data_IF_213209541876
#
_entry.id   IF_213209541876
#
_cell.length_a   1.000
_cell.length_b   1.000
_cell.length_c   1.000
_cell.angle_alpha   90.00
_cell.angle_beta   90.00
_cell.angle_gamma   90.00
#
_symmetry.space_group_name_H-M   'P 1'
#
loop_
_entity.id
_entity.type
_entity.pdbx_description
1 polymer ?
#
# COMPACT_ATOMS: atom_id res chain seq x y z
N UNK A 1 13.94 26.93 21.36
CA UNK A 1 14.37 26.22 20.40
C UNK A 1 13.56 24.92 19.78
N UNK A 2 12.72 25.41 19.19
CA UNK A 2 12.02 24.67 17.92
C UNK A 2 12.87 24.53 17.38
N UNK A 3 13.41 23.33 16.92
CA UNK A 3 13.51 21.84 15.77
C UNK A 3 12.51 22.35 14.59
N UNK A 4 12.33 22.52 14.05
CA UNK A 4 11.39 22.48 12.89
C UNK A 4 11.92 21.70 12.15
N UNK A 5 11.40 19.96 12.52
CA UNK A 5 11.39 18.74 11.47
C UNK A 5 10.87 19.39 10.19
N UNK A 6 11.87 19.76 9.34
CA UNK A 6 11.14 19.77 8.06
C UNK A 6 11.16 18.65 7.28
N UNK A 7 9.99 17.96 7.52
CA UNK A 7 9.82 16.57 6.89
C UNK A 7 9.56 16.96 5.32
N UNK A 8 10.61 16.46 4.84
CA UNK A 8 10.54 17.08 3.03
C UNK A 8 9.41 16.30 2.43
N UNK A 9 8.47 17.23 2.16
CA UNK A 9 7.50 16.87 1.34
C UNK A 9 7.51 15.98 -0.09
N UNK A 10 6.78 14.61 -0.24
CA UNK A 10 7.28 14.24 -1.67
C UNK A 10 7.34 15.30 -2.90
N UNK A 11 8.13 15.10 -3.29
CA UNK A 11 8.46 16.12 -4.57
C UNK A 11 7.41 15.42 -6.00
N UNK A 12 7.39 14.04 -5.70
CA UNK A 12 6.49 13.04 -6.42
C UNK A 12 5.41 13.18 -6.84
N UNK A 13 5.09 12.64 -7.72
CA UNK A 13 3.49 12.62 -7.46
C UNK A 13 2.90 11.34 -7.23
N UNK A 14 3.89 10.64 -6.88
CA UNK A 14 3.78 9.08 -6.05
C UNK A 14 3.88 9.42 -4.21
N UNK A 15 2.90 9.03 -4.35
CA UNK A 15 2.50 8.85 -2.55
C UNK A 15 2.71 6.70 -1.84
N UNK A 16 3.66 6.96 -1.43
CA UNK A 16 3.65 5.61 -0.64
C UNK A 16 2.87 5.46 -0.13
N UNK A 17 1.85 3.79 0.13
CA UNK A 17 1.10 3.64 0.86
C UNK A 17 1.21 3.44 1.89
N UNK A 18 0.10 3.45 2.80
CA UNK A 18 0.71 3.45 4.54
C UNK A 18 0.80 2.58 4.90
N UNK A 19 1.52 1.31 5.91
CA UNK A 19 1.81 -0.01 6.18
C UNK A 19 0.28 -0.18 6.71
N UNK A 20 0.26 -1.66 5.84
CA UNK A 20 -1.19 -2.29 6.02
C UNK A 20 -0.97 -3.59 6.70
N UNK A 21 -1.23 -4.22 7.39
CA UNK A 21 -1.57 -5.55 7.63
C UNK A 21 -2.96 -6.23 6.83
N UNK A 22 -3.37 -5.33 6.16
CA UNK A 22 -4.83 -5.89 5.41
C UNK A 22 -4.53 -7.19 4.02
N UNK A 23 -3.18 -7.22 3.52
CA UNK A 23 -2.72 -7.88 2.44
C UNK A 23 -2.62 -8.97 3.17
N UNK A 24 -1.94 -9.36 4.03
CA UNK A 24 -1.60 -10.38 4.68
C UNK A 24 -2.15 -11.44 5.97
N UNK A 25 -3.48 -10.59 5.92
CA UNK A 25 -5.08 -10.83 6.75
C UNK A 25 -6.01 -11.66 5.13
N UNK A 26 -5.56 -11.09 4.24
CA UNK A 26 -6.28 -11.47 3.42
C UNK A 26 -5.91 -12.52 2.36
N UNK A 27 -4.39 -12.65 2.11
CA UNK A 27 -3.68 -14.17 2.17
C UNK A 27 -3.98 -15.11 2.85
N UNK A 28 -4.07 -14.96 3.98
CA UNK A 28 -4.36 -16.27 5.23
C UNK A 28 -5.80 -16.13 4.74
N UNK A 29 -6.80 -15.59 4.63
CA UNK A 29 -8.22 -15.78 5.03
C UNK A 29 -8.16 -16.39 3.36
N UNK A 30 -7.42 -16.46 2.31
CA UNK A 30 -7.78 -17.03 1.09
C UNK A 30 -7.05 -18.55 1.21
N UNK A 31 -5.99 -18.60 1.74
CA UNK A 31 -5.52 -19.56 2.20
C UNK A 31 -6.13 -20.74 2.80
N UNK A 32 -6.66 -20.29 3.96
CA UNK A 32 -7.97 -21.23 4.60
C UNK A 32 -9.10 -21.53 4.16
N UNK A 33 -9.47 -20.45 3.04
CA UNK A 33 -10.31 -20.41 2.49
C UNK A 33 -10.47 -22.34 1.26
N UNK A 34 -9.30 -22.09 0.66
CA UNK A 34 -8.79 -22.70 -0.10
C UNK A 34 -8.63 -23.88 0.54
N UNK A 35 -7.95 -24.19 1.55
CA UNK A 35 -7.62 -25.42 2.24
C UNK A 35 -8.74 -26.22 2.56
N UNK A 36 -9.52 -25.25 3.34
CA UNK A 36 -11.11 -25.48 3.68
C UNK A 36 -11.60 -26.54 2.78
N UNK A 37 -11.86 -25.82 1.28
CA UNK A 37 -12.56 -26.27 0.15
C UNK A 37 -11.95 -27.73 -0.10
N UNK A 38 -10.41 -27.97 0.06
CA UNK A 38 -10.13 -29.32 -0.89
C UNK A 38 -10.15 -30.22 0.54
N UNK A 39 -9.82 -29.77 1.67
CA UNK A 39 -9.58 -30.58 2.66
C UNK A 39 -10.91 -31.85 3.03
N UNK A 40 -11.58 -31.79 1.69
CA UNK A 40 -13.00 -32.57 1.39
C UNK A 40 -12.60 -34.15 1.57
N UNK A 41 -12.41 -35.14 2.82
CA UNK A 41 -11.91 -36.28 2.90
C UNK A 41 -10.84 -36.60 4.00
N UNK A 42 -10.18 -35.30 4.81
CA UNK A 42 -9.61 -35.51 5.65
C UNK A 42 -10.09 -34.97 7.16
N UNK A 43 -9.85 -35.59 8.12
CA UNK A 43 -10.49 -35.59 9.85
C UNK A 43 -11.26 -34.83 10.02
N UNK A 44 -11.24 -33.47 9.42
CA UNK A 44 -11.80 -32.09 9.81
C UNK A 44 -13.00 -31.90 9.03
N UNK A 45 -14.07 -31.05 9.86
CA UNK A 45 -14.98 -30.61 9.01
C UNK A 45 -15.27 -29.47 7.75
N UNK A 46 -14.32 -29.90 6.84
CA UNK A 46 -13.96 -28.61 5.35
C UNK A 46 -14.85 -27.56 5.30
N UNK A 47 -16.50 -27.45 5.81
CA UNK A 47 -16.77 -26.95 5.42
C UNK A 47 -17.31 -25.54 6.29
N UNK A 48 -16.91 -25.85 8.00
CA UNK A 48 -16.15 -24.43 9.25
C UNK A 48 -15.09 -24.27 8.91
N UNK A 49 -14.03 -24.78 8.45
CA UNK A 49 -12.46 -23.91 8.19
C UNK A 49 -12.82 -23.05 6.73
N UNK A 50 -13.49 -23.45 6.02
CA UNK A 50 -13.53 -22.77 4.48
C UNK A 50 -14.34 -21.65 4.99
N UNK A 51 -15.76 -21.93 5.62
CA UNK A 51 -16.26 -20.36 6.38
C UNK A 51 -15.76 -19.57 7.04
N UNK A 52 -14.92 -19.86 7.91
CA UNK A 52 -14.11 -19.42 8.63
C UNK A 52 -13.04 -18.34 7.61
N UNK A 53 -12.51 -19.31 6.88
CA UNK A 53 -11.61 -18.75 5.95
C UNK A 53 -12.14 -17.17 5.10
N UNK A 54 -13.65 -17.69 4.20
CA UNK A 54 -14.33 -16.73 3.57
C UNK A 54 -14.68 -15.52 4.62
N UNK A 55 -14.83 -15.49 5.95
CA UNK A 55 -15.09 -14.43 6.75
C UNK A 55 -13.97 -13.71 6.81
N UNK A 56 -12.70 -14.32 7.19
CA UNK A 56 -11.40 -13.58 7.28
C UNK A 56 -11.13 -12.51 5.75
N UNK A 57 -11.14 -13.44 4.91
CA UNK A 57 -10.86 -13.04 3.66
C UNK A 57 -11.67 -11.65 2.89
N UNK A 58 -12.95 -11.59 3.39
CA UNK A 58 -14.18 -10.27 3.50
C UNK A 58 -13.49 -9.41 4.10
N UNK A 59 -13.31 -9.85 5.67
CA UNK A 59 -13.25 -9.02 6.36
C UNK A 59 -11.76 -8.16 6.02
N UNK A 60 -10.95 -8.85 5.23
CA UNK A 60 -9.39 -7.99 5.11
C UNK A 60 -9.48 -7.53 3.78
N UNK A 61 -10.72 -7.75 2.41
CA UNK A 61 -10.65 -6.92 1.80
C UNK A 61 -11.66 -5.59 2.01
N UNK A 62 -12.86 -5.60 2.63
CA UNK A 62 -13.16 -4.72 3.60
C UNK A 62 -12.51 -3.54 3.58
N UNK A 63 -11.43 -4.13 4.39
CA UNK A 63 -9.95 -3.56 5.48
C UNK A 63 -9.57 -2.57 4.17
N UNK A 64 -8.89 -3.19 3.18
CA UNK A 64 -8.26 -2.87 2.14
C UNK A 64 -8.74 -1.33 1.05
N UNK A 65 -10.33 -1.87 0.93
CA UNK A 65 -11.07 -1.43 0.34
C UNK A 65 -10.99 0.41 0.54
N UNK A 66 -11.51 -0.30 2.10
CA UNK A 66 -11.80 1.41 3.29
C UNK A 66 -10.61 2.04 3.07
N UNK A 67 -9.11 1.84 3.51
CA UNK A 67 -7.75 2.34 3.50
C UNK A 67 -7.77 2.58 2.07
N UNK A 68 -7.87 2.20 0.82
CA UNK A 68 -7.82 2.41 -0.53
C UNK A 68 -8.62 4.27 -0.71
N UNK A 69 -9.79 3.42 -0.17
CA UNK A 69 -10.69 5.00 -0.66
C UNK A 69 -10.25 6.06 0.41
N UNK A 70 -9.76 5.57 1.74
CA UNK A 70 -9.45 6.67 2.54
C UNK A 70 -8.59 7.58 2.11
N UNK A 71 -7.37 6.89 1.34
CA UNK A 71 -6.26 7.66 0.94
C UNK A 71 -6.32 8.01 -0.31
N UNK A 72 -6.90 7.76 -1.20
CA UNK A 72 -7.38 8.19 -2.30
C UNK A 72 -8.14 10.17 -2.24
N UNK A 73 -9.01 9.79 -1.38
CA UNK A 73 -9.40 11.32 -0.74
C UNK A 73 -8.40 12.20 -0.24
N UNK A 74 -7.44 11.62 0.35
CA UNK A 74 -5.97 12.39 1.06
C UNK A 74 -5.46 12.83 -0.16
N UNK A 75 -5.20 12.34 -1.31
CA UNK A 75 -4.78 12.78 -2.56
C UNK A 75 -4.58 14.57 -2.95
N UNK A 76 -3.34 15.56 -2.37
CA UNK A 76 -3.97 16.91 -2.93
C UNK A 76 -4.15 16.84 -4.32
N UNK A 77 -5.26 17.89 -4.33
CA UNK A 77 -6.15 17.88 -5.37
C UNK A 77 -5.84 19.13 -6.45
N UNK A 78 -3.80 19.93 -5.84
CA UNK A 78 -3.40 20.90 -6.34
C UNK A 78 -2.02 20.58 -6.39
N UNK A 79 -1.45 19.90 -7.73
CA UNK A 79 0.59 19.90 -7.72
C UNK A 79 0.93 21.02 -7.59
N UNK A 80 1.43 21.36 -6.10
CA UNK A 80 2.59 22.38 -6.46
C UNK A 80 3.66 21.79 -7.10
N UNK A 81 3.57 22.45 -8.75
CA UNK A 81 5.03 22.07 -9.58
C UNK A 81 6.13 23.34 -8.86
N UNK A 82 6.22 22.54 -7.49
CA UNK A 82 7.85 22.93 -7.12
C UNK A 82 8.92 22.28 -8.15
N UNK A 83 9.35 22.94 -8.97
CA UNK A 83 10.05 22.22 -9.89
C UNK A 83 11.03 21.85 -9.10
N UNK A 84 11.81 20.64 -9.10
CA UNK A 84 12.73 19.88 -8.43
C UNK A 84 14.17 20.71 -8.92
N UNK A 85 14.50 21.84 -7.93
CA UNK A 85 15.76 22.51 -9.10
C UNK A 85 16.91 21.17 -8.61
N UNK A 86 16.47 20.96 -10.37
CA UNK A 86 18.27 20.04 -10.52
C UNK A 86 18.61 20.77 -10.25
N UNK A 87 20.07 20.21 -9.85
CA UNK A 87 21.43 21.38 -9.70
C UNK A 87 21.84 21.19 -10.81
N UNK A 88 21.93 22.65 -11.46
CA UNK A 88 22.31 23.03 -12.50
C UNK A 88 23.95 22.46 -12.49
N UNK A 89 24.34 21.14 -12.57
CA UNK A 89 25.36 20.85 -12.93
C UNK A 89 25.39 21.66 -14.47
N UNK A 90 26.50 22.35 -13.79
CA UNK A 90 27.17 23.76 -14.59
C UNK A 90 28.04 22.92 -15.46
N UNK A 91 27.64 22.31 -16.38
CA UNK A 91 28.18 22.06 -17.39
C UNK A 91 29.19 22.82 -18.33
N UNK A 92 30.27 23.25 -17.53
CA UNK A 92 31.18 24.31 -18.70
C UNK A 92 31.66 23.46 -19.56
N UNK A 93 31.23 24.13 -21.09
CA UNK A 93 32.01 23.82 -22.46
C UNK A 93 33.52 23.89 -22.53
N UNK A 94 34.13 23.21 -22.86
CA UNK A 94 35.86 22.73 -23.25
C UNK A 94 35.94 23.77 -23.10
N UNK A 95 37.38 24.53 -23.10
CA UNK A 95 38.26 25.53 -23.19
C UNK A 95 38.13 25.53 -24.81
N UNK A 96 38.03 26.65 -25.55
CA UNK A 96 38.19 26.89 -26.55
C UNK A 96 39.84 26.79 -26.60
N UNK A 97 40.18 26.35 -27.36
CA UNK A 97 41.77 25.78 -27.87
C UNK A 97 41.98 25.86 -29.37
#
# INVERSE_FOLDING_TARGET
MAEHRHIPEPGETIYAPRPSWGPVFFAIGALGLICGTFASGFIFAPKIWGLIGLIFLLAAFRSIVRGSVRDYYRLPRRQEVRGAALPVETISGPPRA
#
